data_IF_228088304926
#
_entry.id   IF_228088304926
#
_cell.length_a   1.000
_cell.length_b   1.000
_cell.length_c   1.000
_cell.angle_alpha   90.00
_cell.angle_beta   90.00
_cell.angle_gamma   90.00
#
_symmetry.space_group_name_H-M   'P 1'
#
loop_
_entity.id
_entity.type
_entity.pdbx_description
1 polymer ?
#
# COMPACT_ATOMS: atom_id res chain seq x y z
N UNK A 1 -9.38 29.14 2.09
CA UNK A 1 -8.10 28.46 1.19
C UNK A 1 -7.66 26.95 1.60
N UNK A 2 -8.54 26.07 0.80
CA UNK A 2 -7.95 25.19 1.38
C UNK A 2 -6.71 24.45 1.09
N UNK A 3 -5.65 24.65 1.78
CA UNK A 3 -3.95 24.25 2.01
C UNK A 3 -4.18 23.26 1.34
N UNK A 4 -3.60 23.05 0.06
CA UNK A 4 -3.64 21.66 -0.95
C UNK A 4 -1.93 20.98 -0.16
N UNK A 5 -2.55 19.99 0.35
CA UNK A 5 -1.47 18.93 1.29
C UNK A 5 -0.60 18.34 -0.25
N UNK A 6 0.60 18.48 0.03
CA UNK A 6 1.84 18.28 -0.75
C UNK A 6 1.39 16.41 -0.51
N UNK A 7 1.54 15.59 -1.45
CA UNK A 7 1.21 14.13 -1.42
C UNK A 7 2.22 13.89 -3.03
N UNK A 8 2.56 12.72 -2.02
CA UNK A 8 3.95 11.97 -3.15
C UNK A 8 3.46 10.82 -4.18
N UNK A 9 3.85 10.43 -5.16
CA UNK A 9 4.07 9.28 -5.93
C UNK A 9 5.13 8.68 -6.04
N UNK A 10 5.59 7.42 -5.86
CA UNK A 10 6.41 6.36 -5.66
C UNK A 10 6.13 6.04 -7.69
N UNK A 11 7.41 6.39 -8.10
CA UNK A 11 7.84 5.34 -8.95
C UNK A 11 8.86 4.81 -8.79
N UNK A 12 8.99 3.59 -9.93
CA UNK A 12 10.07 2.52 -9.62
C UNK A 12 11.54 2.98 -9.27
N UNK A 13 11.99 4.00 -10.20
CA UNK A 13 13.20 5.00 -9.84
C UNK A 13 13.32 6.60 -9.47
N UNK A 14 12.07 6.90 -9.17
CA UNK A 14 11.78 8.26 -9.03
C UNK A 14 11.03 8.65 -7.70
N UNK A 15 11.49 9.39 -6.93
CA UNK A 15 10.14 9.89 -6.16
C UNK A 15 9.46 11.42 -6.93
N UNK A 16 8.33 11.25 -7.35
CA UNK A 16 7.51 12.56 -8.02
C UNK A 16 6.97 14.01 -6.74
N UNK A 17 6.97 14.29 -6.58
CA UNK A 17 6.33 15.87 -5.87
C UNK A 17 5.80 16.38 -6.14
N UNK A 18 4.43 16.45 -6.02
CA UNK A 18 3.77 17.90 -6.23
C UNK A 18 3.95 19.11 -5.64
N UNK A 19 4.28 19.97 -6.31
CA UNK A 19 4.45 21.21 -6.00
C UNK A 19 3.87 22.56 -6.64
N UNK A 20 3.45 23.23 -6.16
CA UNK A 20 3.00 24.63 -6.85
C UNK A 20 4.16 24.99 -8.00
N UNK A 21 4.02 24.77 -8.98
CA UNK A 21 5.17 24.98 -10.43
C UNK A 21 4.33 26.95 -10.41
N UNK A 22 6.01 27.27 -10.64
CA UNK A 22 5.85 28.83 -11.14
C UNK A 22 5.01 29.35 -11.98
N UNK A 23 3.99 30.03 -11.24
CA UNK A 23 2.75 30.10 -12.74
C UNK A 23 1.39 29.65 -12.27
N UNK A 24 0.55 29.88 -11.22
CA UNK A 24 -1.23 28.78 -11.00
C UNK A 24 -1.43 27.62 -11.05
N UNK A 25 -0.20 26.82 -11.86
CA UNK A 25 -0.44 25.41 -11.96
C UNK A 25 0.04 24.63 -10.91
N UNK A 26 -0.75 23.26 -10.54
CA UNK A 26 0.09 22.06 -9.42
C UNK A 26 0.93 21.24 -10.70
N UNK A 27 2.19 20.58 -10.18
CA UNK A 27 3.14 19.98 -11.18
C UNK A 27 3.63 18.97 -10.53
N UNK A 28 3.91 17.84 -11.10
CA UNK A 28 4.97 17.13 -10.51
C UNK A 28 6.36 17.32 -10.50
N UNK A 29 7.21 17.27 -9.45
CA UNK A 29 8.62 17.99 -9.57
C UNK A 29 9.58 16.46 -9.32
N UNK A 30 10.26 16.25 -10.25
CA UNK A 30 11.05 14.97 -10.32
C UNK A 30 12.64 15.22 -8.99
N UNK A 31 12.36 14.19 -8.01
CA UNK A 31 13.21 14.21 -7.01
C UNK A 31 13.98 13.33 -7.37
N UNK A 32 15.24 13.11 -8.57
CA UNK A 32 16.61 12.04 -8.18
C UNK A 32 16.60 11.62 -6.88
N UNK A 33 16.74 10.20 -7.02
CA UNK A 33 16.58 9.38 -5.64
C UNK A 33 18.18 9.33 -5.52
N UNK A 34 19.18 10.06 -5.87
CA UNK A 34 20.43 10.16 -5.57
C UNK A 34 21.05 8.82 -5.62
N UNK A 35 20.78 8.03 -5.64
CA UNK A 35 21.81 6.30 -5.93
C UNK A 35 20.70 5.66 -6.53
N UNK A 36 21.68 5.10 -8.01
CA UNK A 36 20.69 4.08 -8.50
C UNK A 36 19.98 2.54 -8.11
N UNK A 37 20.30 2.29 -6.99
CA UNK A 37 20.24 1.09 -6.35
C UNK A 37 19.09 0.96 -5.40
N UNK A 38 18.67 2.20 -4.97
CA UNK A 38 17.12 2.39 -4.10
C UNK A 38 16.19 2.20 -5.18
N UNK A 39 15.31 1.23 -4.38
CA UNK A 39 13.86 0.81 -5.15
C UNK A 39 13.16 1.45 -3.61
N UNK A 40 11.59 2.41 -4.03
CA UNK A 40 10.99 2.81 -3.27
C UNK A 40 9.87 2.03 -3.51
N UNK A 41 8.99 0.93 -2.76
CA UNK A 41 8.09 0.48 -2.65
C UNK A 41 6.59 0.63 -2.16
N UNK A 42 7.25 1.81 -1.10
CA UNK A 42 5.33 3.08 -0.41
C UNK A 42 6.07 3.72 0.37
N UNK A 43 5.11 4.82 0.01
CA UNK A 43 5.52 6.23 0.15
C UNK A 43 3.63 6.81 1.08
N UNK A 44 3.94 7.52 2.60
CA UNK A 44 2.96 7.76 3.26
C UNK A 44 2.95 8.75 3.75
N UNK A 45 2.10 10.15 3.82
CA UNK A 45 2.38 10.98 4.50
C UNK A 45 1.30 11.40 5.51
N UNK A 46 1.63 11.61 6.62
CA UNK A 46 0.82 11.56 8.06
C UNK A 46 -0.20 12.75 7.75
N UNK A 47 0.86 14.06 7.42
CA UNK A 47 0.25 15.54 7.21
C UNK A 47 1.80 16.20 6.08
N UNK A 48 1.42 17.71 6.10
CA UNK A 48 2.04 18.35 4.77
C UNK A 48 3.50 18.71 5.53
N UNK A 49 3.84 17.54 6.53
CA UNK A 49 5.29 17.84 6.68
C UNK A 49 6.24 16.44 7.20
N UNK A 50 5.04 15.66 7.60
CA UNK A 50 5.62 14.43 8.21
C UNK A 50 5.22 13.23 7.14
N UNK A 51 6.03 12.82 6.21
CA UNK A 51 6.65 11.37 5.39
C UNK A 51 7.26 10.86 5.51
N UNK A 52 6.75 9.52 5.12
CA UNK A 52 7.96 8.15 5.02
C UNK A 52 8.05 7.18 3.85
N UNK A 53 9.45 6.91 3.78
CA UNK A 53 9.37 5.92 2.79
C UNK A 53 10.14 4.45 2.83
N UNK A 54 9.41 3.63 2.21
CA UNK A 54 9.95 2.16 2.64
C UNK A 54 10.51 1.75 1.11
N UNK A 55 11.30 1.13 1.02
CA UNK A 55 11.75 0.27 -0.36
C UNK A 55 12.95 -0.57 -0.12
N UNK A 56 13.74 -0.55 -0.51
CA UNK A 56 15.21 -1.42 -0.89
C UNK A 56 16.53 -0.75 -1.32
N UNK A 57 17.63 -0.82 -0.65
CA UNK A 57 19.01 -0.61 -0.88
C UNK A 57 19.82 -1.40 -1.15
N UNK A 58 20.59 -1.91 -1.77
CA UNK A 58 21.75 -3.02 -2.29
C UNK A 58 20.62 -4.43 -1.46
N UNK A 59 19.96 -4.98 -1.65
CA UNK A 59 19.19 -5.59 -0.78
C UNK A 59 18.78 -6.11 0.53
N UNK A 60 19.06 -4.33 1.04
CA UNK A 60 19.02 -4.51 2.06
C UNK A 60 17.29 -3.42 2.77
N UNK A 61 16.82 -3.57 3.42
CA UNK A 61 15.46 -3.09 3.82
C UNK A 61 15.79 -1.31 3.73
N UNK A 62 15.20 -0.02 2.93
CA UNK A 62 15.44 0.83 3.34
C UNK A 62 14.14 1.36 3.94
N UNK A 63 14.19 2.25 5.17
CA UNK A 63 12.93 3.38 5.70
C UNK A 63 13.92 5.01 5.46
N UNK A 64 12.98 5.57 4.79
CA UNK A 64 13.76 7.20 4.84
C UNK A 64 12.33 8.00 5.39
N UNK A 65 12.61 9.02 5.91
CA UNK A 65 11.35 10.26 7.13
C UNK A 65 11.73 11.68 6.93
N UNK A 66 10.66 12.30 6.78
CA UNK A 66 11.07 13.81 6.37
C UNK A 66 9.78 14.66 7.80
N UNK A 67 10.48 15.55 8.01
CA UNK A 67 9.40 16.15 9.29
C UNK A 67 9.32 17.78 8.68
N UNK A 68 9.51 17.97 7.30
CA UNK A 68 9.48 19.38 6.10
C UNK A 68 8.94 19.09 5.18
N UNK A 69 8.57 17.99 4.81
CA UNK A 69 7.70 17.63 3.24
C UNK A 69 8.54 17.13 2.59
N UNK A 70 9.76 17.06 2.33
CA UNK A 70 10.28 16.18 1.83
C UNK A 70 10.63 17.04 0.20
N UNK A 71 10.89 18.22 0.03
CA UNK A 71 10.83 18.60 -0.84
C UNK A 71 12.24 18.48 -1.63
N UNK A 72 12.93 17.99 -1.05
CA UNK A 72 14.51 17.90 -1.36
C UNK A 72 14.83 16.24 -0.94
N UNK A 73 15.62 15.83 -1.68
CA UNK A 73 16.20 14.45 -0.80
C UNK A 73 17.23 14.68 0.17
N UNK A 74 17.85 15.82 0.51
CA UNK A 74 18.77 16.63 1.73
C UNK A 74 17.51 16.71 2.98
N UNK A 75 16.25 16.74 2.74
CA UNK A 75 15.48 16.66 3.76
C UNK A 75 14.78 15.20 4.43
N UNK A 76 15.30 14.36 3.95
CA UNK A 76 14.95 12.87 3.76
C UNK A 76 16.23 12.13 4.37
N UNK A 77 16.11 11.81 5.85
CA UNK A 77 17.02 11.15 6.89
C UNK A 77 16.01 9.49 6.41
N UNK A 78 17.36 8.29 6.48
CA UNK A 78 17.08 7.01 6.12
C UNK A 78 17.69 6.38 7.51
N UNK A 79 17.46 5.26 7.56
CA UNK A 79 18.11 3.96 8.18
C UNK A 79 17.30 2.54 7.20
N UNK A 80 18.42 1.59 7.30
CA UNK A 80 18.34 0.37 6.54
C UNK A 80 18.08 -0.77 7.83
N UNK A 81 17.17 -1.79 6.78
CA UNK A 81 16.86 -2.92 7.99
C UNK A 81 17.35 -4.04 7.16
N UNK A 82 17.29 -5.27 8.10
CA UNK A 82 17.96 -6.41 7.24
C UNK A 82 17.29 -6.98 5.80
N UNK A 83 16.37 -7.06 5.76
CA UNK A 83 15.19 -7.41 4.34
C UNK A 83 14.77 -6.51 3.96
N UNK A 84 14.04 -6.36 2.20
CA UNK A 84 13.47 -5.13 1.52
C UNK A 84 12.16 -5.67 2.63
N UNK A 85 11.49 -4.09 2.30
CA UNK A 85 10.52 -3.44 3.15
C UNK A 85 9.40 -2.49 1.91
N UNK A 86 8.39 -3.71 2.20
CA UNK A 86 7.10 -3.41 0.97
C UNK A 86 6.45 -2.41 1.31
N UNK A 87 5.77 -2.21 2.69
CA UNK A 87 4.48 -1.81 2.66
C UNK A 87 4.37 -0.68 4.08
N UNK A 88 3.95 0.36 4.13
CA UNK A 88 3.64 1.29 5.56
C UNK A 88 2.33 1.87 5.65
N UNK A 89 1.59 1.06 6.53
CA UNK A 89 0.92 1.66 7.06
C UNK A 89 0.56 2.74 8.54
N UNK A 90 -0.06 3.49 8.36
CA UNK A 90 -0.73 4.31 9.92
C UNK A 90 -1.96 4.10 10.32
N UNK A 91 -2.18 3.65 11.78
CA UNK A 91 -3.78 3.70 11.49
C UNK A 91 -4.56 5.15 11.96
N UNK A 92 -5.49 5.16 11.05
CA UNK A 92 -5.54 6.90 10.53
C UNK A 92 -6.34 7.28 12.35
N UNK A 93 -7.04 6.38 13.10
CA UNK A 93 -7.67 6.95 14.46
C UNK A 93 -6.40 7.34 15.14
N UNK A 94 -5.26 6.88 15.59
CA UNK A 94 -4.01 7.40 16.31
C UNK A 94 -2.61 6.55 15.42
N UNK A 95 -2.18 7.98 14.59
CA UNK A 95 -0.95 8.13 13.69
C UNK A 95 0.10 8.42 14.22
N UNK A 96 0.12 7.59 15.58
CA UNK A 96 1.52 7.47 16.49
C UNK A 96 1.91 6.10 16.11
N UNK A 97 1.12 5.18 16.01
CA UNK A 97 0.31 3.97 15.82
C UNK A 97 0.82 3.81 13.85
N UNK A 98 1.68 2.60 14.04
CA UNK A 98 1.79 2.01 12.26
C UNK A 98 2.69 0.78 12.36
N UNK A 99 2.83 0.64 10.81
CA UNK A 99 3.19 -0.84 11.06
C UNK A 99 4.02 -0.69 9.45
N UNK A 100 5.06 -1.34 9.45
CA UNK A 100 5.99 -1.72 7.77
C UNK A 100 5.97 -3.50 7.73
N UNK A 101 6.01 -3.88 6.38
CA UNK A 101 5.82 -5.15 6.45
C UNK A 101 7.14 -5.38 5.43
N UNK A 102 7.49 -6.40 5.41
CA UNK A 102 8.68 -6.76 4.01
C UNK A 102 9.16 -8.42 4.28
N UNK A 103 10.47 -8.36 3.13
CA UNK A 103 10.40 -10.09 3.25
C UNK A 103 10.84 -10.31 4.56
N UNK A 104 11.23 -12.02 4.83
CA UNK A 104 11.63 -12.70 5.80
C UNK A 104 10.71 -12.50 6.68
N UNK A 105 9.72 -12.57 6.75
CA UNK A 105 8.29 -12.41 7.33
C UNK A 105 8.57 -11.25 8.50
N UNK A 106 8.78 -9.99 7.96
CA UNK A 106 9.75 -8.67 8.87
C UNK A 106 8.00 -8.16 8.69
N UNK A 107 7.92 -7.42 10.18
CA UNK A 107 7.09 -7.25 10.82
C UNK A 107 7.60 -5.87 11.53
N UNK A 108 7.61 -4.84 11.53
CA UNK A 108 7.67 -3.83 12.26
C UNK A 108 6.74 -3.19 12.83
N UNK A 109 6.57 -2.07 13.81
CA UNK A 109 5.93 -1.80 14.42
C UNK A 109 6.54 -0.34 14.97
N UNK A 110 5.67 0.96 15.62
CA UNK A 110 6.28 2.30 15.55
C UNK A 110 4.58 2.58 16.60
N UNK A 111 5.16 3.39 18.10
CA UNK A 111 3.96 3.96 18.94
C UNK A 111 4.08 5.86 19.16
N UNK A 112 5.20 5.92 18.13
CA UNK A 112 5.88 7.62 18.61
C UNK A 112 5.61 8.32 16.73
N UNK A 113 5.21 7.72 16.27
CA UNK A 113 4.85 7.92 14.82
C UNK A 113 5.72 7.89 13.50
N UNK A 114 6.68 7.00 13.78
CA UNK A 114 7.51 6.68 12.77
C UNK A 114 8.77 6.75 13.09
N UNK A 115 9.11 8.03 14.25
CA UNK A 115 10.29 8.01 15.39
C UNK A 115 11.44 7.30 15.41
N UNK A 116 10.76 6.16 15.73
CA UNK A 116 11.45 4.42 16.00
C UNK A 116 10.56 3.24 15.14
N UNK A 117 10.88 2.48 15.08
CA UNK A 117 10.49 1.28 14.95
C UNK A 117 11.02 -0.21 15.83
N UNK A 118 10.03 -1.06 15.80
CA UNK A 118 10.79 -2.34 16.81
C UNK A 118 10.17 -3.06 15.88
N UNK A 119 10.62 -4.57 16.09
CA UNK A 119 10.23 -5.95 15.74
C UNK A 119 8.66 -5.98 16.45
N UNK A 120 7.90 -6.60 15.90
CA UNK A 120 6.26 -7.00 15.97
C UNK A 120 6.54 -8.43 16.00
N UNK A 121 5.42 -9.23 16.75
CA UNK A 121 5.31 -10.34 16.89
C UNK A 121 5.09 -11.38 15.62
N UNK A 122 5.61 -12.26 15.31
CA UNK A 122 5.33 -12.98 13.80
C UNK A 122 4.88 -14.11 13.72
N UNK A 123 4.87 -15.18 14.96
CA UNK A 123 4.86 -16.17 15.15
C UNK A 123 3.31 -16.47 14.54
N UNK A 124 3.23 -17.96 13.87
CA UNK A 124 2.45 -17.74 12.94
C UNK A 124 1.82 -17.70 11.40
N UNK A 125 2.65 -16.49 11.15
CA UNK A 125 2.91 -15.74 9.93
C UNK A 125 4.43 -17.47 9.22
N UNK A 126 3.65 -18.05 8.35
CA UNK A 126 4.33 -19.08 6.96
C UNK A 126 5.00 -18.29 5.94
N UNK A 127 4.84 -17.37 5.83
CA UNK A 127 5.16 -16.66 4.25
C UNK A 127 6.25 -15.93 4.58
N UNK A 128 7.20 -16.06 3.58
CA UNK A 128 8.03 -14.67 3.59
C UNK A 128 8.33 -13.29 3.60
N UNK A 129 7.26 -13.40 2.43
CA UNK A 129 6.96 -12.31 1.61
C UNK A 129 5.61 -11.52 1.81
N UNK A 130 5.94 -10.92 2.80
CA UNK A 130 4.81 -9.50 3.05
C UNK A 130 4.53 -8.33 2.32
N UNK A 131 3.15 -8.12 1.45
CA UNK A 131 2.93 -7.05 0.73
C UNK A 131 1.97 -6.56 0.89
N UNK A 132 0.89 -6.60 1.73
CA UNK A 132 -0.10 -5.68 2.71
C UNK A 132 0.27 -6.21 3.84
N UNK A 133 -0.35 -4.53 4.44
CA UNK A 133 -0.47 -4.77 6.07
C UNK A 133 -2.00 -3.77 6.22
N UNK A 134 -2.47 -4.39 6.85
CA UNK A 134 -4.10 -3.54 7.84
C UNK A 134 -4.14 -3.48 9.08
N UNK A 135 -4.01 -2.49 9.63
CA UNK A 135 -4.57 -2.42 10.94
C UNK A 135 -5.89 -1.33 11.56
N UNK A 136 -6.60 -2.12 12.84
CA UNK A 136 -8.06 -1.68 12.76
C UNK A 136 -7.64 -0.96 14.51
N UNK A 137 -6.42 -1.14 15.44
CA UNK A 137 -6.13 -0.85 16.52
C UNK A 137 -4.71 -1.51 16.71
N UNK A 138 -4.09 -1.47 18.03
CA UNK A 138 -2.75 -1.60 18.26
C UNK A 138 -1.89 -2.56 18.31
N UNK A 139 -3.21 -3.84 18.18
CA UNK A 139 -2.90 -5.31 18.51
C UNK A 139 -3.87 -6.39 17.51
N UNK A 140 -4.83 -5.26 16.60
CA UNK A 140 -5.55 -6.17 15.66
C UNK A 140 -5.37 -6.13 14.06
N UNK A 141 -4.99 -6.83 13.32
CA UNK A 141 -4.95 -6.64 12.29
C UNK A 141 -4.57 -7.89 11.03
N UNK A 142 -4.16 -7.64 9.88
CA UNK A 142 -3.61 -8.81 8.65
C UNK A 142 -2.80 -8.19 7.72
N UNK A 143 -2.01 -9.39 7.32
CA UNK A 143 -1.29 -9.05 6.47
C UNK A 143 -1.23 -9.96 5.23
N UNK A 144 -1.06 -9.54 4.34
CA UNK A 144 -1.27 -9.99 2.95
C UNK A 144 0.04 -10.66 2.34
N UNK A 145 0.30 -11.71 2.18
CA UNK A 145 1.63 -12.49 1.54
C UNK A 145 1.54 -12.91 0.24
N UNK A 146 2.98 -12.97 -0.48
CA UNK A 146 2.90 -13.31 -1.53
C UNK A 146 4.12 -14.58 -1.86
N UNK A 147 3.72 -15.95 -2.08
CA UNK A 147 5.08 -16.83 -2.05
C UNK A 147 4.56 -17.59 -3.28
N UNK A 148 5.25 -17.69 -3.88
CA UNK A 148 5.69 -18.37 -5.34
C UNK A 148 4.49 -18.46 -5.81
N UNK A 149 3.47 -17.24 -6.38
CA UNK A 149 2.24 -17.86 -6.70
C UNK A 149 1.05 -18.48 -5.55
N UNK A 150 1.16 -18.62 -4.66
CA UNK A 150 0.50 -19.11 -3.28
C UNK A 150 0.70 -18.60 -2.22
N UNK A 151 0.44 -16.95 -2.37
CA UNK A 151 0.16 -16.36 -0.73
C UNK A 151 -1.15 -16.41 -0.17
N UNK A 152 -1.01 -16.13 1.14
CA UNK A 152 -2.07 -16.50 2.18
C UNK A 152 -2.03 -15.01 2.41
N UNK A 153 -3.26 -14.94 3.25
CA UNK A 153 -4.13 -13.87 4.06
C UNK A 153 -3.30 -14.15 6.09
N UNK A 154 -2.97 -13.50 6.98
CA UNK A 154 -2.79 -13.84 7.85
C UNK A 154 -3.50 -12.99 8.99
N UNK A 155 -4.44 -13.17 10.10
CA UNK A 155 -5.19 -12.29 10.92
C UNK A 155 -4.06 -12.08 12.58
N UNK A 156 -4.10 -11.31 12.98
CA UNK A 156 -3.39 -11.08 13.90
C UNK A 156 -4.99 -10.37 15.33
N UNK A 157 -5.76 -11.45 16.06
CA UNK A 157 -6.33 -10.88 17.13
C UNK A 157 -6.09 -10.43 18.59
N UNK A 158 -6.58 -9.49 18.58
CA UNK A 158 -6.42 -8.45 20.20
C UNK A 158 -5.48 -9.33 21.24
N UNK A 159 -6.29 -10.62 21.45
CA UNK A 159 -5.76 -11.05 22.77
C UNK A 159 -4.92 -11.95 22.38
N UNK A 160 -4.36 -12.85 20.79
CA UNK A 160 -3.67 -13.38 20.64
C UNK A 160 -2.04 -13.66 20.71
N UNK A 161 -1.48 -14.37 21.10
CA UNK A 161 -0.05 -14.01 20.80
C UNK A 161 0.38 -14.77 19.69
N UNK A 162 -0.78 -15.27 18.74
CA UNK A 162 -0.21 -15.49 17.31
C UNK A 162 -1.01 -15.39 16.01
N UNK A 163 -0.20 -14.98 15.10
CA UNK A 163 -0.97 -14.76 13.34
C UNK A 163 -2.36 -16.06 13.48
N UNK A 164 -3.05 -15.99 12.73
CA UNK A 164 -3.81 -17.18 11.92
C UNK A 164 -3.96 -17.09 10.89
N UNK A 165 -3.76 -17.66 10.05
CA UNK A 165 -3.94 -18.16 8.69
C UNK A 165 -5.61 -18.09 8.43
N UNK A 166 -6.15 -17.25 7.36
CA UNK A 166 -7.54 -17.08 6.56
C UNK A 166 -7.81 -17.91 6.06
N UNK A 167 -6.79 -17.05 4.85
CA UNK A 167 -6.48 -18.05 3.79
C UNK A 167 -5.37 -17.96 2.98
N UNK A 168 -5.07 -19.30 2.91
CA UNK A 168 -4.04 -20.13 2.56
C UNK A 168 -4.56 -20.47 0.94
N UNK A 169 -3.69 -21.19 0.52
CA UNK A 169 -3.58 -21.75 -0.91
C UNK A 169 -3.89 -21.40 -2.14
N UNK A 170 -5.09 -20.36 -2.13
CA UNK A 170 -5.44 -19.81 -3.25
C UNK A 170 -5.49 -20.01 -4.83
N UNK A 171 -3.55 -20.34 -5.07
CA UNK A 171 -2.87 -20.38 -6.31
C UNK A 171 -2.85 -18.69 -6.76
N UNK A 172 -2.66 -17.79 -5.90
CA UNK A 172 -2.75 -16.47 -6.31
C UNK A 172 -2.15 -15.32 -5.07
N UNK A 173 -1.27 -14.76 -5.51
CA UNK A 173 -0.20 -14.12 -4.72
C UNK A 173 -0.98 -12.46 -4.52
N UNK A 174 -1.11 -12.45 -2.58
CA UNK A 174 -2.25 -11.40 -2.37
C UNK A 174 -1.12 -10.20 -2.62
N UNK A 175 -1.36 -8.66 -3.26
CA UNK A 175 -0.26 -7.86 -2.76
C UNK A 175 -0.93 -6.43 -2.17
N UNK A 176 -1.95 -6.77 -1.94
CA UNK A 176 -3.01 -5.59 -1.16
C UNK A 176 -3.76 -6.14 -0.58
N UNK A 177 -4.28 -5.16 0.63
CA UNK A 177 -5.64 -5.09 1.59
C UNK A 177 -5.83 -4.54 2.08
N UNK A 178 -6.81 -3.91 2.20
CA UNK A 178 -7.61 -2.50 3.05
C UNK A 178 -9.08 -3.13 3.59
N UNK A 179 -9.27 -2.67 4.91
CA UNK A 179 -10.80 -2.69 5.08
C UNK A 179 -11.49 -1.39 5.27
N UNK A 180 -13.02 -1.28 5.34
CA UNK A 180 -13.58 -0.25 5.27
C UNK A 180 -13.33 -0.20 7.00
N UNK A 181 -14.08 -1.18 7.70
CA UNK A 181 -14.13 -1.34 9.15
C UNK A 181 -13.36 -2.49 9.70
N UNK A 182 -13.42 -3.07 10.98
CA UNK A 182 -13.00 -3.93 11.93
C UNK A 182 -13.42 -5.64 10.88
N UNK A 183 -14.52 -5.80 10.57
CA UNK A 183 -15.07 -6.98 9.42
C UNK A 183 -14.91 -6.81 7.95
N UNK A 184 -15.31 -5.54 7.52
CA UNK A 184 -15.57 -5.70 5.64
C UNK A 184 -14.41 -5.19 5.07
N UNK A 185 -13.21 -5.94 5.13
CA UNK A 185 -12.21 -6.13 4.30
C UNK A 185 -12.08 -6.68 2.45
N UNK A 186 -11.48 -6.09 1.90
CA UNK A 186 -11.18 -6.25 0.45
C UNK A 186 -9.41 -6.46 0.51
N UNK A 187 -8.84 -7.76 -0.88
CA UNK A 187 -7.27 -7.85 -0.74
C UNK A 187 -7.32 -8.47 -2.63
N UNK A 188 -6.26 -7.88 -2.79
CA UNK A 188 -6.24 -7.94 -4.23
C UNK A 188 -5.03 -8.98 -4.72
N UNK A 189 -5.35 -9.67 -5.66
CA UNK A 189 -4.34 -10.66 -6.28
C UNK A 189 -3.79 -10.87 -7.35
N UNK A 190 -2.41 -11.51 -7.94
CA UNK A 190 -2.09 -11.95 -9.05
C UNK A 190 -2.26 -13.32 -9.09
N UNK A 191 -2.00 -13.75 -10.36
CA UNK A 191 -1.31 -15.61 -10.71
C UNK A 191 -2.64 -15.97 -11.20
N UNK A 192 -2.62 -17.55 -10.46
CA UNK A 192 -3.59 -18.05 -11.48
C UNK A 192 -4.98 -18.00 -11.29
N UNK A 193 -5.70 -16.92 -10.63
CA UNK A 193 -6.91 -16.62 -10.45
C UNK A 193 -8.23 -17.16 -11.05
N UNK A 194 -8.16 -18.52 -10.87
CA UNK A 194 -9.57 -19.48 -12.41
C UNK A 194 -10.58 -18.26 -12.01
N UNK A 195 -10.94 -17.76 -10.58
CA UNK A 195 -12.32 -17.35 -10.43
C UNK A 195 -12.10 -15.74 -9.75
N UNK A 196 -11.27 -15.04 -10.25
CA UNK A 196 -10.68 -13.64 -10.33
C UNK A 196 -10.11 -13.27 -8.73
N UNK A 197 -8.88 -12.45 -9.10
CA UNK A 197 -7.97 -11.87 -8.38
C UNK A 197 -8.85 -10.99 -7.25
N UNK A 198 -9.80 -10.93 -6.71
CA UNK A 198 -10.26 -10.10 -5.71
C UNK A 198 -11.11 -10.51 -5.01
N UNK A 199 -10.40 -10.62 -3.80
CA UNK A 199 -11.12 -11.06 -2.66
C UNK A 199 -12.27 -9.94 -1.53
N UNK A 200 -13.14 -10.71 -0.83
CA UNK A 200 -13.81 -10.38 0.01
C UNK A 200 -14.07 -10.95 1.30
N UNK A 201 -14.02 -9.97 2.40
CA UNK A 201 -14.43 -10.51 3.77
C UNK A 201 -15.42 -10.02 4.60
N UNK A 202 -16.50 -10.77 5.07
CA UNK A 202 -17.36 -10.04 6.16
C UNK A 202 -17.27 -10.37 7.23
N UNK A 203 -16.13 -10.49 8.04
CA UNK A 203 -15.27 -10.24 9.52
C UNK A 203 -15.86 -11.93 10.36
N UNK A 204 -15.87 -12.95 9.61
CA UNK A 204 -16.65 -14.02 10.23
C UNK A 204 -14.77 -14.68 9.94
N UNK A 205 -13.96 -14.45 9.49
CA UNK A 205 -12.85 -14.37 8.92
C UNK A 205 -12.76 -15.55 8.14
N UNK A 206 -13.83 -15.22 7.00
CA UNK A 206 -14.09 -16.36 5.70
C UNK A 206 -13.52 -15.13 4.57
N UNK A 207 -12.69 -15.46 3.60
CA UNK A 207 -12.28 -14.84 2.39
C UNK A 207 -12.93 -15.35 1.38
N UNK A 208 -13.86 -14.59 0.11
CA UNK A 208 -14.40 -15.40 -0.86
C UNK A 208 -14.24 -14.54 -2.07
N UNK A 209 -13.31 -15.04 -3.05
CA UNK A 209 -13.38 -14.61 -4.77
C UNK A 209 -14.18 -14.34 -4.89
N UNK A 210 -14.15 -12.61 -5.36
CA UNK A 210 -15.66 -12.08 -6.48
C UNK A 210 -15.04 -12.46 -7.70
N UNK A 211 -16.10 -12.88 -8.67
CA UNK A 211 -15.73 -13.29 -10.31
C UNK A 211 -15.78 -11.91 -10.83
N UNK A 212 -15.47 -11.09 -10.79
CA UNK A 212 -15.15 -9.39 -10.98
C UNK A 212 -14.07 -9.48 -12.41
N UNK A 213 -12.96 -9.67 -11.94
CA UNK A 213 -12.28 -9.56 -13.32
C UNK A 213 -11.37 -10.67 -13.04
N UNK A 214 -10.51 -11.34 -14.01
CA UNK A 214 -9.25 -12.08 -14.23
C UNK A 214 -7.87 -11.46 -14.30
N UNK A 215 -8.09 -9.98 -14.42
CA UNK A 215 -7.02 -8.87 -14.05
C UNK A 215 -6.04 -9.48 -12.67
N UNK A 216 -4.80 -9.11 -12.93
CA UNK A 216 -3.75 -8.78 -11.91
C UNK A 216 -3.58 -7.27 -11.26
N UNK A 217 -4.28 -7.58 -10.00
CA UNK A 217 -4.54 -6.51 -8.97
C UNK A 217 -3.49 -6.02 -8.34
N UNK A 218 -2.80 -4.58 -8.12
CA UNK A 218 -1.79 -4.42 -7.45
C UNK A 218 -2.05 -3.66 -6.06
N UNK A 219 -2.44 -2.92 -5.78
CA UNK A 219 -2.78 -1.37 -5.13
C UNK A 219 -4.88 -1.69 -4.84
N UNK A 220 -5.13 -1.53 -3.88
CA UNK A 220 -6.61 -1.43 -3.20
C UNK A 220 -6.43 0.07 -2.50
N UNK A 221 -7.45 1.23 -2.89
CA UNK A 221 -7.58 2.46 -1.90
C UNK A 221 -8.91 3.11 -1.63
N UNK A 222 -8.96 2.74 -0.32
CA UNK A 222 -10.29 3.08 0.35
C UNK A 222 -10.32 4.15 0.53
N UNK A 223 -11.52 5.32 -0.20
CA UNK A 223 -11.90 6.28 -0.39
C UNK A 223 -13.00 6.84 0.74
N UNK A 224 -12.86 7.56 1.65
CA UNK A 224 -14.22 7.48 3.02
C UNK A 224 -14.40 6.44 3.44
N UNK A 225 -15.39 5.71 3.77
CA UNK A 225 -16.30 4.70 4.25
C UNK A 225 -16.35 3.54 3.28
N UNK A 226 -16.80 4.24 2.10
CA UNK A 226 -17.80 3.14 1.33
C UNK A 226 -16.68 3.27 -0.33
N UNK A 227 -16.31 3.70 -0.57
CA UNK A 227 -15.88 3.93 -2.07
C UNK A 227 -14.27 3.22 -2.20
N UNK A 228 -14.43 1.99 -3.01
CA UNK A 228 -12.60 1.18 -3.02
C UNK A 228 -12.39 1.37 -4.56
N UNK A 229 -11.17 2.01 -4.67
CA UNK A 229 -10.28 1.86 -5.63
C UNK A 229 -9.65 0.58 -6.08
N UNK A 230 -9.61 -0.31 -7.10
CA UNK A 230 -8.37 -1.09 -7.40
C UNK A 230 -7.58 -0.60 -8.99
N UNK A 231 -6.30 -0.64 -8.59
CA UNK A 231 -5.77 -0.70 -10.05
C UNK A 231 -4.43 -1.92 -10.36
N UNK A 232 -4.69 -2.11 -11.18
CA UNK A 232 -3.48 -3.40 -11.59
C UNK A 232 -3.41 -3.31 -13.46
N UNK A 233 -3.12 -4.66 -13.61
CA UNK A 233 -3.76 -4.78 -15.41
C UNK A 233 -3.68 -6.53 -15.33
N UNK A 234 -4.67 -6.16 -17.12
CA UNK A 234 -5.36 -6.87 -18.04
C UNK A 234 -4.26 -7.51 -19.29
N UNK A 235 -4.20 -8.64 -19.19
CA UNK A 235 -3.53 -8.84 -21.03
C UNK A 235 -2.48 -7.84 -21.64
N UNK A 236 -1.82 -7.29 -21.07
CA UNK A 236 -0.96 -5.88 -22.12
C UNK A 236 -1.99 -4.76 -21.78
N UNK A 237 -3.30 -4.45 -21.16
CA UNK A 237 -3.55 -3.26 -20.65
C UNK A 237 -4.10 -3.13 -19.05
N UNK A 238 -4.09 -1.51 -18.76
CA UNK A 238 -4.03 -1.73 -17.45
C UNK A 238 -6.13 -1.79 -16.66
N UNK A 239 -6.22 -2.01 -15.58
CA UNK A 239 -7.48 -2.43 -15.20
C UNK A 239 -7.51 -0.69 -14.14
N UNK A 240 -8.68 -0.08 -13.96
CA UNK A 240 -9.12 0.49 -12.67
C UNK A 240 -10.36 0.17 -12.83
N UNK A 241 -10.94 0.05 -11.33
CA UNK A 241 -12.04 -0.40 -10.84
C UNK A 241 -12.67 0.54 -9.57
N UNK A 242 -13.77 0.83 -10.00
CA UNK A 242 -14.34 1.52 -8.82
C UNK A 242 -15.17 0.88 -8.23
N UNK A 243 -15.54 0.55 -6.94
CA UNK A 243 -17.03 0.07 -5.79
C UNK A 243 -17.39 1.00 -5.38
N UNK A 244 -18.68 1.29 -5.77
CA UNK A 244 -19.78 2.32 -4.90
C UNK A 244 -20.63 1.59 -4.10
N UNK A 245 -20.03 1.00 -3.21
CA UNK A 245 -20.83 0.25 -2.06
C UNK A 245 -21.87 -1.26 -2.76
N UNK A 246 -22.14 -1.14 -4.08
CA UNK A 246 -22.92 -2.37 -4.50
C UNK A 246 -22.41 -3.17 -5.70
N UNK A 247 -21.54 -2.81 -6.37
CA UNK A 247 -20.94 -3.13 -7.28
C UNK A 247 -19.77 -2.55 -8.40
N UNK A 248 -19.02 -3.45 -8.96
CA UNK A 248 -18.12 -2.96 -9.67
C UNK A 248 -18.10 -2.31 -11.08
N UNK A 249 -17.30 -0.85 -10.93
CA UNK A 249 -17.17 -0.59 -12.53
C UNK A 249 -15.82 0.03 -12.94
N UNK A 250 -15.60 -0.49 -14.16
CA UNK A 250 -14.28 -0.27 -14.81
C UNK A 250 -14.03 1.39 -15.24
N UNK A 251 -13.44 2.12 -14.77
CA UNK A 251 -12.79 3.45 -15.09
C UNK A 251 -11.79 3.70 -16.71
N UNK A 252 -12.01 4.25 -17.36
CA UNK A 252 -11.13 4.39 -18.43
C UNK A 252 -10.50 5.73 -18.03
N UNK A 253 -9.24 4.94 -18.57
CA UNK A 253 -7.96 5.79 -18.37
C UNK A 253 -6.55 5.97 -19.76
N UNK A 254 -6.01 6.02 -19.56
CA UNK A 254 -4.70 6.13 -20.82
C UNK A 254 -3.59 6.16 -20.64
N UNK A 255 -3.76 5.58 -19.03
CA UNK A 255 -1.90 4.81 -18.62
C UNK A 255 -2.93 3.38 -18.79
N UNK A 256 -0.88 2.53 -19.06
CA UNK A 256 -0.36 1.42 -19.05
C UNK A 256 0.02 0.98 -17.81
N UNK A 257 -0.16 -0.01 -17.34
CA UNK A 257 0.50 -0.74 -16.09
C UNK A 257 0.37 -0.05 -14.79
N UNK A 258 -0.86 0.00 -14.38
CA UNK A 258 -1.18 0.87 -13.58
C UNK A 258 -0.65 0.01 -12.00
N UNK A 259 0.36 0.67 -11.52
CA UNK A 259 1.07 0.50 -10.16
C UNK A 259 0.23 0.57 -8.48
N UNK A 260 -0.03 1.80 -8.81
CA UNK A 260 -0.47 2.29 -7.70
C UNK A 260 -1.63 3.67 -7.38
N UNK A 261 -2.45 3.97 -6.51
CA UNK A 261 -3.15 4.62 -6.91
C UNK A 261 -3.42 5.02 -4.98
N UNK A 262 -3.75 6.71 -5.53
CA UNK A 262 -3.93 7.35 -3.96
C UNK A 262 -4.51 8.95 -3.99
N UNK A 263 -5.38 8.85 -2.53
CA UNK A 263 -6.39 10.36 -3.17
C UNK A 263 -5.69 11.52 -1.93
N UNK A 264 -5.83 12.25 -2.30
CA UNK A 264 -5.85 13.81 -1.16
C UNK A 264 -6.24 14.01 -0.01
N UNK A 265 -7.47 13.46 -0.20
CA UNK A 265 -8.94 13.76 0.98
C UNK A 265 -9.81 12.67 1.21
N UNK A 266 -10.62 12.35 2.05
CA UNK A 266 -11.53 12.06 2.18
C UNK A 266 -12.46 11.61 1.03
N UNK A 267 -12.55 12.49 -0.30
CA UNK A 267 -12.94 12.24 -1.33
C UNK A 267 -12.68 11.88 -2.31
N UNK A 268 -13.09 11.05 -3.49
CA UNK A 268 -12.04 10.58 -4.82
C UNK A 268 -12.07 11.94 -6.34
N UNK A 269 -12.67 13.36 -5.30
CA UNK A 269 -12.02 14.26 -5.89
C UNK A 269 -10.73 14.81 -6.52
N UNK A 270 -10.30 14.27 -5.75
CA UNK A 270 -8.75 14.71 -5.55
C UNK A 270 -7.50 13.55 -5.87
N UNK A 271 -7.41 12.63 -6.39
CA UNK A 271 -6.45 11.55 -6.47
C UNK A 271 -5.72 11.82 -7.74
N UNK A 272 -4.82 10.43 -8.06
CA UNK A 272 -3.55 10.05 -8.95
C UNK A 272 -3.69 8.66 -8.66
N UNK A 273 -3.20 7.84 -10.10
CA UNK A 273 -3.09 6.84 -10.44
C UNK A 273 -1.53 6.94 -11.32
N UNK A 274 -0.63 5.93 -10.98
CA UNK A 274 0.75 5.94 -11.61
C UNK A 274 0.80 4.43 -11.86
N UNK A 275 1.57 4.44 -13.61
CA UNK A 275 1.87 2.85 -14.24
C UNK A 275 3.23 3.26 -15.04
N UNK A 276 3.66 2.39 -15.47
CA UNK A 276 4.37 2.08 -16.09
C UNK A 276 4.98 3.85 -17.05
N UNK A 277 6.17 3.80 -16.97
CA UNK A 277 7.10 4.96 -17.87
C UNK A 277 6.87 6.50 -17.46
N UNK A 278 6.57 6.56 -16.23
CA UNK A 278 6.73 7.50 -15.40
C UNK A 278 4.86 8.30 -15.13
N UNK A 279 4.30 7.52 -15.73
CA UNK A 279 2.63 8.12 -16.10
C UNK A 279 1.83 8.39 -15.08
N UNK A 280 1.79 9.42 -14.98
CA UNK A 280 1.05 10.16 -13.91
C UNK A 280 -0.59 10.35 -14.36
N UNK A 281 -1.89 9.89 -14.03
CA UNK A 281 -3.60 10.88 -14.32
C UNK A 281 -3.84 10.84 -12.95
#
# INVERSE_FOLDING_TARGET
>A
MKERSKKLASLVWALSILLPASGLAWGWVEVASGDATRTYHDVVFLDENRGFIVGELNGQGLYMYTTNGGRTLADWSGTTYPSPLHRIFFLPADPNYGWIVGDGTTVLYTTDGGQSWNSFETTGITDSQLRGVFFTDSDTGWVASTTAFNGSIFYKPDAASSWQAELTGAGSSFNDIVFADGSNGWAVANGNCTNGCFYFSTGDGNWSSQPISTSFFYRLRLVGSTELWAVGDWDGSSAMLVWDGTNWSSQTHPLADLRDIDFAGTDSSDGWAVGAGAAII
#
